data_IF_137994661248
#
_entry.id   IF_137994661248
#
_cell.length_a   1.000
_cell.length_b   1.000
_cell.length_c   1.000
_cell.angle_alpha   90.00
_cell.angle_beta   90.00
_cell.angle_gamma   90.00
#
_symmetry.space_group_name_H-M   'P 1'
#
loop_
_entity.id
_entity.type
_entity.pdbx_description
1 polymer ?
#
# COMPACT_ATOMS: atom_id res chain seq x y z
N UNK A 1 -21.97 -9.59 -26.42
CA UNK A 1 -20.75 -8.66 -25.47
C UNK A 1 -21.02 -7.27 -25.12
N UNK A 2 -20.82 -7.26 -23.57
CA UNK A 2 -20.71 -6.34 -22.90
C UNK A 2 -19.44 -5.87 -22.86
N UNK A 3 -18.96 -4.34 -23.61
CA UNK A 3 -17.90 -3.68 -23.94
C UNK A 3 -17.60 -3.12 -22.42
N UNK A 4 -16.17 -3.74 -21.92
CA UNK A 4 -15.56 -3.37 -21.44
C UNK A 4 -15.23 -1.93 -20.99
N UNK A 5 -15.68 -1.00 -19.77
CA UNK A 5 -15.40 0.21 -19.75
C UNK A 5 -13.85 0.69 -20.19
N UNK A 6 -13.13 1.11 -20.94
CA UNK A 6 -11.85 1.65 -20.68
C UNK A 6 -10.98 2.08 -19.43
N UNK A 7 -10.28 1.58 -19.23
CA UNK A 7 -9.58 1.96 -17.34
C UNK A 7 -9.67 3.49 -16.88
N UNK A 8 -9.29 3.94 -18.13
CA UNK A 8 -9.63 6.03 -17.50
C UNK A 8 -11.01 6.49 -17.43
N UNK A 9 -12.03 5.80 -18.07
CA UNK A 9 -13.36 6.17 -17.76
C UNK A 9 -14.07 5.62 -16.23
N UNK A 10 -13.39 4.25 -16.27
CA UNK A 10 -13.78 4.12 -14.33
C UNK A 10 -13.07 5.01 -13.89
N UNK A 11 -11.81 4.93 -13.53
CA UNK A 11 -11.41 6.38 -12.86
C UNK A 11 -11.90 7.31 -13.28
N UNK A 12 -12.03 8.16 -14.09
CA UNK A 12 -12.90 9.65 -14.29
C UNK A 12 -14.03 9.75 -13.41
N UNK A 13 -14.89 8.41 -13.58
CA UNK A 13 -16.32 8.27 -12.93
C UNK A 13 -15.80 8.13 -11.47
N UNK A 14 -14.68 8.00 -10.63
CA UNK A 14 -14.49 7.92 -9.04
C UNK A 14 -14.49 9.23 -8.92
N UNK A 15 -13.20 9.51 -10.06
CA UNK A 15 -12.72 10.85 -9.46
C UNK A 15 -13.74 12.26 -9.66
N UNK A 16 -15.02 11.86 -10.63
CA UNK A 16 -15.92 13.42 -10.70
C UNK A 16 -16.92 13.08 -9.22
N UNK A 17 -17.22 11.95 -9.09
CA UNK A 17 -17.62 12.27 -7.41
C UNK A 17 -17.10 12.83 -6.36
N UNK A 18 -15.62 13.37 -6.32
CA UNK A 18 -14.63 13.76 -5.53
C UNK A 18 -14.90 15.18 -5.46
N UNK A 19 -15.56 15.48 -7.06
CA UNK A 19 -15.70 17.03 -6.80
C UNK A 19 -16.96 17.90 -5.76
N UNK A 20 -17.58 16.76 -5.36
CA UNK A 20 -18.79 17.69 -4.24
C UNK A 20 -18.87 17.08 -2.89
N UNK A 21 -17.59 16.08 -2.80
CA UNK A 21 -17.36 15.53 -1.75
C UNK A 21 -16.33 15.31 -1.17
N UNK A 22 -15.08 15.78 -1.90
CA UNK A 22 -13.56 15.42 -1.30
C UNK A 22 -12.81 16.23 -2.35
N UNK A 23 -13.19 17.64 -2.13
CA UNK A 23 -12.44 18.53 -2.73
C UNK A 23 -10.37 18.53 -2.84
N UNK A 24 -10.09 18.49 -1.48
CA UNK A 24 -8.57 18.23 -1.62
C UNK A 24 -7.96 16.93 -1.66
N UNK A 25 -9.03 16.00 -2.13
CA UNK A 25 -8.49 14.67 -2.81
C UNK A 25 -8.72 14.97 -4.28
N UNK A 26 -9.71 15.77 -4.81
CA UNK A 26 -9.62 16.22 -6.15
C UNK A 26 -8.88 17.17 -6.80
N UNK A 27 -8.37 17.86 -5.97
CA UNK A 27 -7.05 18.44 -6.30
C UNK A 27 -5.98 18.18 -6.11
N UNK A 28 -5.77 17.40 -5.36
CA UNK A 28 -4.61 16.55 -5.12
C UNK A 28 -4.69 15.07 -6.34
N UNK A 29 -5.00 15.24 -6.69
CA UNK A 29 -5.27 13.77 -7.77
C UNK A 29 -5.58 14.62 -8.86
N UNK A 30 -5.78 15.84 -9.22
CA UNK A 30 -5.85 17.21 -10.10
C UNK A 30 -4.62 17.87 -10.54
N UNK A 31 -3.73 17.78 -9.61
CA UNK A 31 -2.12 18.06 -9.59
C UNK A 31 -1.15 17.27 -10.51
N UNK A 32 -1.61 16.04 -10.86
CA UNK A 32 -0.69 15.05 -11.40
C UNK A 32 -1.31 14.79 -12.72
N UNK A 33 -0.45 13.92 -13.36
CA UNK A 33 -0.92 13.42 -14.81
C UNK A 33 -1.14 12.45 -14.86
N UNK A 34 -2.48 11.98 -15.27
CA UNK A 34 -2.91 10.41 -15.39
C UNK A 34 -2.35 10.02 -16.59
N UNK A 35 -1.42 8.81 -16.27
CA UNK A 35 -1.14 8.19 -17.90
C UNK A 35 -1.01 6.97 -17.31
N UNK A 36 -1.42 6.14 -19.14
CA UNK A 36 -1.33 4.98 -18.89
C UNK A 36 0.01 4.37 -18.33
N UNK A 37 0.20 3.14 -18.51
CA UNK A 37 1.38 2.89 -18.41
C UNK A 37 1.10 0.91 -18.30
N UNK A 38 1.36 -0.04 -19.54
CA UNK A 38 1.08 -1.17 -19.14
C UNK A 38 2.28 -2.04 -18.80
N UNK A 39 3.42 -1.66 -18.79
CA UNK A 39 4.71 -2.01 -18.21
C UNK A 39 4.99 -2.38 -16.96
N UNK A 40 3.84 -1.65 -15.84
CA UNK A 40 3.65 -1.71 -14.50
C UNK A 40 2.69 -2.97 -14.57
N UNK A 41 2.61 -3.34 -12.86
CA UNK A 41 2.45 -4.30 -12.45
C UNK A 41 0.47 -3.80 -12.07
N UNK A 42 1.00 -2.73 -11.38
CA UNK A 42 -0.70 -1.80 -10.71
C UNK A 42 -0.69 -0.49 -11.20
N UNK A 43 -1.05 0.42 -10.01
CA UNK A 43 -0.92 1.74 -9.75
C UNK A 43 0.21 2.20 -9.01
N UNK A 44 1.02 3.80 -10.19
CA UNK A 44 2.10 4.13 -9.15
C UNK A 44 1.68 5.49 -9.02
N UNK A 45 2.26 6.30 -7.81
CA UNK A 45 3.03 7.73 -8.08
C UNK A 45 4.70 8.06 -8.19
N UNK A 46 4.87 8.70 -9.03
CA UNK A 46 6.27 9.30 -8.90
C UNK A 46 5.93 10.53 -10.25
N UNK A 47 7.01 11.28 -9.65
CA UNK A 47 7.52 12.85 -11.15
C UNK A 47 6.45 13.53 -11.44
N UNK A 48 5.53 13.47 -10.25
CA UNK A 48 4.17 14.69 -11.11
C UNK A 48 2.86 13.93 -11.84
N UNK A 49 3.37 12.12 -11.95
CA UNK A 49 2.87 11.47 -12.50
C UNK A 49 1.57 10.51 -11.86
N UNK A 50 0.60 9.79 -11.98
CA UNK A 50 -0.34 8.94 -11.81
C UNK A 50 -0.18 8.13 -12.54
N UNK A 51 0.43 6.98 -12.82
CA UNK A 51 1.21 5.72 -13.66
C UNK A 51 0.22 4.68 -13.16
N UNK A 52 -1.17 4.23 -14.20
CA UNK A 52 -1.66 2.88 -14.00
C UNK A 52 -1.82 1.77 -15.20
N UNK A 53 -1.56 0.51 -14.84
CA UNK A 53 -1.97 -0.71 -15.82
C UNK A 53 -3.59 0.05 -16.17
N UNK A 54 -3.77 -0.32 -17.24
CA UNK A 54 -5.22 -0.29 -18.12
C UNK A 54 -5.71 -1.76 -17.28
N UNK A 55 -5.17 -2.69 -17.24
CA UNK A 55 -5.70 -4.27 -17.19
C UNK A 55 -5.86 -4.55 -15.49
N UNK A 56 -5.17 -4.17 -14.86
CA UNK A 56 -5.24 -4.24 -13.60
C UNK A 56 -6.81 -3.11 -13.13
N UNK A 57 -6.41 -1.87 -13.50
CA UNK A 57 -7.64 -1.41 -13.48
C UNK A 57 -9.27 -1.64 -13.90
N UNK A 58 -8.91 -2.26 -14.89
CA UNK A 58 -9.93 -3.21 -15.19
C UNK A 58 -10.56 -4.18 -15.04
N UNK A 59 -10.03 -4.86 -14.05
CA UNK A 59 -10.37 -5.77 -13.17
C UNK A 59 -10.63 -5.90 -11.79
N UNK A 60 -9.97 -4.55 -10.90
CA UNK A 60 -10.86 -4.47 -9.70
C UNK A 60 -12.05 -4.15 -9.28
N UNK A 61 -12.96 -4.60 -8.51
CA UNK A 61 -14.61 -4.34 -8.50
C UNK A 61 -14.47 -2.80 -8.00
N UNK A 62 -15.48 -1.79 -8.39
CA UNK A 62 -15.89 -0.53 -8.30
C UNK A 62 -15.33 -0.16 -6.72
N UNK A 63 -15.57 -0.96 -5.74
CA UNK A 63 -15.09 -0.91 -4.28
C UNK A 63 -13.67 -0.33 -4.11
N UNK A 64 -12.88 -1.79 -4.71
CA UNK A 64 -11.55 -1.60 -4.78
C UNK A 64 -10.66 -0.81 -5.35
N UNK A 65 -11.35 -0.36 -6.58
CA UNK A 65 -10.80 0.69 -7.25
C UNK A 65 -10.81 2.29 -6.44
N UNK A 66 -12.16 2.36 -5.72
CA UNK A 66 -12.51 3.66 -5.12
C UNK A 66 -11.46 3.72 -4.06
N UNK A 67 -11.37 2.68 -3.19
CA UNK A 67 -10.23 2.69 -1.98
C UNK A 67 -9.08 2.78 -2.70
N UNK A 68 -8.86 2.36 -4.31
CA UNK A 68 -7.16 2.48 -4.54
C UNK A 68 -6.78 3.71 -4.87
N UNK A 69 -7.49 4.62 -5.62
CA UNK A 69 -7.93 5.68 -5.89
C UNK A 69 -7.55 6.62 -4.60
N UNK A 70 -8.33 6.80 -3.43
CA UNK A 70 -8.19 7.28 -2.60
C UNK A 70 -6.80 7.17 -1.46
N UNK A 71 -6.54 5.41 -2.06
CA UNK A 71 -5.26 5.23 -1.18
C UNK A 71 -3.97 6.21 -1.92
N UNK A 72 -3.84 6.15 -2.88
CA UNK A 72 -2.54 7.04 -3.81
C UNK A 72 -2.94 8.42 -3.58
N UNK A 73 -4.59 8.82 -3.91
CA UNK A 73 -4.33 10.42 -3.45
C UNK A 73 -3.86 10.96 -2.73
N UNK A 74 -4.06 10.37 -0.71
CA UNK A 74 -3.66 10.19 0.62
C UNK A 74 -1.95 9.99 0.72
N UNK A 75 -1.52 9.08 -0.66
CA UNK A 75 -0.22 9.08 -0.79
C UNK A 75 0.70 9.94 -0.99
N UNK A 76 -0.12 10.69 -1.64
CA UNK A 76 0.52 12.47 -2.60
C UNK A 76 0.33 13.37 -1.30
N UNK A 77 -0.68 13.40 -0.43
CA UNK A 77 -0.94 14.26 0.00
C UNK A 77 -0.24 14.09 0.92
N UNK A 78 0.09 13.13 1.91
CA UNK A 78 1.71 13.14 3.15
C UNK A 78 2.62 13.26 2.50
N UNK A 79 2.95 13.57 1.26
CA UNK A 79 3.95 13.45 0.26
C UNK A 79 5.24 12.61 0.51
N UNK A 80 4.80 11.22 0.24
CA UNK A 80 5.31 10.10 0.50
C UNK A 80 6.72 9.83 -0.74
N UNK A 81 6.05 10.52 -1.84
CA UNK A 81 7.20 10.11 -3.12
C UNK A 81 7.66 11.50 -3.43
N UNK A 82 7.59 12.18 -2.83
CA UNK A 82 8.24 13.60 -3.08
C UNK A 82 9.02 14.07 -2.17
N UNK A 83 8.90 13.83 -0.63
CA UNK A 83 9.67 14.29 0.72
C UNK A 83 10.85 13.67 1.22
N UNK A 84 10.21 11.56 0.47
CA UNK A 84 10.59 10.50 1.74
C UNK A 84 11.32 9.50 0.96
N UNK A 85 11.95 9.88 -0.16
CA UNK A 85 13.28 9.13 -0.74
C UNK A 85 14.13 8.55 0.39
N UNK A 86 14.12 7.17 0.57
CA UNK A 86 14.63 6.57 1.43
C UNK A 86 15.91 5.45 0.61
N UNK A 87 16.80 5.13 1.29
CA UNK A 87 17.69 3.89 0.31
C UNK A 87 16.89 2.82 0.12
N UNK A 88 15.95 2.30 0.83
CA UNK A 88 15.40 0.78 0.72
C UNK A 88 13.94 0.69 0.18
N UNK A 89 13.67 1.06 -1.37
CA UNK A 89 12.37 1.13 -1.92
C UNK A 89 11.57 0.38 -1.61
N UNK A 90 11.50 -0.99 -1.24
CA UNK A 90 10.85 -1.99 -0.47
C UNK A 90 10.16 -1.53 0.76
N UNK A 91 11.14 -0.59 2.14
CA UNK A 91 10.98 -0.36 2.86
C UNK A 91 10.03 0.79 2.74
N UNK A 92 10.40 1.61 2.24
CA UNK A 92 9.88 3.17 1.80
C UNK A 92 8.61 3.09 0.92
N UNK A 93 8.32 1.79 0.98
CA UNK A 93 6.27 1.15 0.09
C UNK A 93 5.60 0.73 1.02
N UNK A 94 6.81 -0.30 2.45
CA UNK A 94 5.97 -0.88 3.25
C UNK A 94 5.99 0.47 4.69
N UNK A 95 6.31 0.81 4.86
CA UNK A 95 6.37 2.23 5.61
C UNK A 95 5.34 2.96 4.85
N UNK A 96 5.48 3.33 3.90
CA UNK A 96 4.15 3.90 3.74
C UNK A 96 2.75 3.75 3.39
N UNK A 97 2.32 2.50 3.47
CA UNK A 97 1.62 1.41 3.22
C UNK A 97 1.01 1.55 4.39
N UNK A 98 1.47 1.38 6.17
CA UNK A 98 1.11 1.16 7.02
C UNK A 98 1.21 2.43 7.81
N UNK A 99 1.32 3.74 7.33
CA UNK A 99 1.47 5.02 7.35
C UNK A 99 -0.08 4.59 6.93
N UNK A 100 -0.90 4.93 6.05
CA UNK A 100 -1.56 5.07 5.65
C UNK A 100 -2.65 4.37 5.80
N UNK A 101 -2.73 2.66 6.12
CA UNK A 101 -3.86 1.88 6.58
C UNK A 101 -4.13 2.29 7.97
N UNK A 102 -3.14 2.58 8.78
CA UNK A 102 -3.52 3.15 10.01
C UNK A 102 -4.54 4.21 9.58
N UNK A 103 -4.65 5.26 9.17
CA UNK A 103 -5.89 6.24 9.63
C UNK A 103 -6.78 5.84 8.37
N UNK A 104 -6.64 4.91 7.16
CA UNK A 104 -7.66 4.96 6.56
C UNK A 104 -8.30 3.62 6.34
N UNK A 105 -7.90 2.39 6.96
CA UNK A 105 -8.65 1.24 7.69
C UNK A 105 -9.26 0.78 6.43
N UNK A 106 -9.03 0.71 5.14
CA UNK A 106 -9.37 0.16 3.59
C UNK A 106 -9.84 -0.97 3.75
N UNK A 107 -10.20 -1.85 3.42
CA UNK A 107 -10.56 -2.95 3.01
C UNK A 107 -9.87 -4.22 1.66
N UNK A 108 -8.63 -2.56 1.16
CA UNK A 108 -7.20 -3.29 0.80
C UNK A 108 -6.48 -4.19 1.55
N UNK A 109 -5.96 -5.41 1.41
CA UNK A 109 -5.57 -6.03 2.10
C UNK A 109 -4.07 -5.91 2.44
N UNK A 110 -3.95 -4.26 3.23
CA UNK A 110 -2.77 -3.79 3.40
C UNK A 110 -3.02 -4.32 5.05
N UNK A 111 -1.54 -4.82 5.63
CA UNK A 111 -1.48 -5.04 6.91
C UNK A 111 -1.24 -3.88 7.70
N UNK A 112 -1.86 -3.58 9.16
CA UNK A 112 -1.44 -2.56 9.94
C UNK A 112 -0.38 -2.71 10.96
N UNK A 113 0.20 -1.29 11.40
CA UNK A 113 1.36 -1.75 12.29
C UNK A 113 0.96 -2.58 13.64
N UNK A 114 0.23 -3.11 14.24
CA UNK A 114 -0.06 -4.19 15.27
C UNK A 114 0.25 -5.38 14.45
N UNK A 115 -0.11 -5.62 13.34
CA UNK A 115 -0.03 -6.60 12.42
C UNK A 115 1.27 -7.05 11.60
N UNK A 116 2.21 -6.40 12.12
CA UNK A 116 3.59 -6.85 11.27
C UNK A 116 4.28 -6.29 12.72
N UNK A 117 3.70 -5.70 13.68
CA UNK A 117 4.58 -5.19 14.80
C UNK A 117 4.18 -6.33 16.27
N UNK A 118 3.36 -7.07 16.36
CA UNK A 118 2.71 -7.24 17.17
C UNK A 118 2.28 -6.81 18.59
N UNK A 119 2.61 -5.44 18.31
CA UNK A 119 1.78 -4.29 19.22
C UNK A 119 1.08 -2.97 18.71
N UNK A 120 0.31 -2.43 19.36
CA UNK A 120 -0.86 -1.56 19.17
C UNK A 120 -0.37 -0.22 19.79
N UNK A 121 1.11 -0.26 20.36
CA UNK A 121 1.56 1.04 20.72
C UNK A 121 2.33 1.39 19.45
N UNK A 122 2.40 0.54 18.62
CA UNK A 122 3.07 1.23 16.91
C UNK A 122 1.52 1.52 16.33
N UNK A 123 0.58 1.71 16.90
CA UNK A 123 -0.23 2.37 15.83
C UNK A 123 -0.23 3.53 15.75
N UNK A 124 -0.90 4.09 14.53
CA UNK A 124 -0.86 5.75 14.31
C UNK A 124 0.41 6.36 14.30
N UNK A 125 1.55 5.85 13.95
CA UNK A 125 2.82 6.47 13.76
C UNK A 125 3.35 6.92 12.64
N UNK A 126 4.27 8.04 12.37
CA UNK A 126 4.57 8.19 11.09
C UNK A 126 5.60 7.32 9.87
N UNK A 127 5.17 7.81 9.18
CA UNK A 127 6.34 7.13 8.00
C UNK A 127 7.60 6.36 8.46
N UNK A 128 8.28 7.62 8.91
CA UNK A 128 9.90 7.26 9.73
C UNK A 128 9.81 6.84 10.89
N UNK A 129 9.26 6.47 11.83
CA UNK A 129 8.75 5.25 12.75
C UNK A 129 9.15 4.16 12.00
N UNK A 130 8.14 4.03 11.07
CA UNK A 130 7.68 2.89 10.43
C UNK A 130 8.94 1.82 9.61
N UNK A 131 9.30 3.24 8.52
CA UNK A 131 10.75 2.89 8.40
C UNK A 131 11.86 2.75 8.80
N UNK A 132 12.13 3.30 9.82
CA UNK A 132 13.44 3.02 10.95
C UNK A 132 13.24 1.27 11.40
N UNK A 133 11.56 1.23 11.69
CA UNK A 133 11.46 0.05 12.95
C UNK A 133 11.73 -1.12 12.17
N UNK A 134 10.76 -0.73 10.44
CA UNK A 134 11.21 -1.83 9.18
C UNK A 134 12.87 -2.26 8.95
N UNK A 135 13.22 -1.39 8.98
CA UNK A 135 15.11 -1.88 8.71
C UNK A 135 15.96 -2.18 9.94
N UNK A 136 15.11 -2.15 11.25
CA UNK A 136 15.46 -3.24 12.27
C UNK A 136 15.26 -4.45 12.58
N UNK A 137 13.93 -4.55 11.85
CA UNK A 137 13.63 -6.14 11.78
C UNK A 137 14.37 -7.07 10.43
N UNK A 138 14.97 -5.93 9.81
CA UNK A 138 16.04 -6.19 8.48
C UNK A 138 17.52 -6.75 8.83
N UNK A 139 17.87 -6.03 9.94
CA UNK A 139 18.99 -6.05 10.40
C UNK A 139 19.10 -7.30 11.46
N UNK A 140 20.16 -7.95 11.32
CA UNK A 140 19.79 -9.58 12.20
C UNK A 140 20.44 -8.84 12.94
N UNK A 141 19.81 -9.12 14.49
CA UNK A 141 19.94 -9.40 15.77
C UNK A 141 21.11 -9.62 16.36
N UNK A 142 22.06 -9.10 16.79
CA UNK A 142 23.71 -9.54 17.66
C UNK A 142 23.37 -11.05 17.96
N UNK A 143 22.60 -11.36 18.66
CA UNK A 143 21.96 -12.43 19.21
C UNK A 143 22.42 -13.73 18.17
N UNK A 144 21.84 -13.30 16.82
CA UNK A 144 22.07 -14.44 16.28
C UNK A 144 23.24 -14.67 15.19
N UNK A 145 24.41 -13.45 15.60
CA UNK A 145 25.62 -13.50 14.78
C UNK A 145 26.57 -14.92 15.79
N UNK A 146 26.47 -14.83 16.85
CA UNK A 146 27.41 -15.83 17.72
C UNK A 146 27.11 -16.96 17.35
N UNK A 147 25.98 -17.63 16.68
CA UNK A 147 25.98 -19.32 16.77
C UNK A 147 26.85 -19.62 15.62
N UNK A 148 28.03 -19.08 15.51
CA UNK A 148 28.81 -19.47 14.79
C UNK A 148 30.23 -20.73 14.67
N UNK A 149 29.40 -22.17 14.64
CA UNK A 149 30.23 -23.25 15.53
C UNK A 149 30.82 -23.69 14.00
N UNK A 150 32.20 -23.98 13.75
CA UNK A 150 33.33 -24.15 12.66
C UNK A 150 33.25 -26.06 12.97
N UNK A 151 32.65 -26.20 12.25
CA UNK A 151 33.71 -27.52 12.13
C UNK A 151 33.06 -28.31 10.36
N UNK A 152 34.53 -28.94 10.38
CA UNK A 152 34.03 -29.64 8.65
C UNK A 152 34.19 -31.47 8.75
N UNK A 153 33.85 -31.43 7.61
CA UNK A 153 33.82 -33.01 7.24
C UNK A 153 33.25 -33.46 5.85
N UNK A 154 34.05 -33.74 4.86
CA UNK A 154 33.24 -34.93 3.62
C UNK A 154 32.62 -35.81 3.98
N UNK A 155 31.37 -36.79 3.20
CA UNK A 155 31.02 -38.05 3.34
C UNK A 155 30.09 -38.11 2.28
N UNK A 156 30.23 -39.10 1.46
CA UNK A 156 29.80 -39.59 0.25
C UNK A 156 28.39 -40.43 0.38
N UNK A 157 27.84 -40.57 -0.62
CA UNK A 157 27.07 -41.81 -1.63
C UNK A 157 25.81 -42.73 -0.63
N UNK A 158 25.06 -43.08 -2.31
CA UNK A 158 24.43 -44.20 -1.97
C UNK A 158 22.84 -44.47 -0.83
N UNK A 159 22.17 -45.25 -0.96
CA UNK A 159 21.19 -45.42 -2.57
C UNK A 159 19.93 -46.53 -2.24
N UNK A 160 19.43 -46.78 -3.30
CA UNK A 160 18.40 -47.55 -3.23
C UNK A 160 16.95 -47.21 -2.44
N UNK A 161 15.57 -46.90 -2.90
CA UNK A 161 14.67 -47.83 -3.82
C UNK A 161 14.15 -48.75 -2.97
N UNK A 162 12.59 -48.88 -3.10
CA UNK A 162 11.95 -49.97 -3.12
C UNK A 162 10.44 -49.79 -1.71
N UNK A 163 9.18 -50.21 -2.04
CA UNK A 163 8.56 -50.44 -2.92
C UNK A 163 6.98 -50.95 -2.37
N UNK A 164 5.81 -50.43 -3.34
CA UNK A 164 4.20 -50.93 -3.24
C UNK A 164 3.26 -50.21 -1.75
N UNK A 165 2.63 -50.97 -1.54
CA UNK A 165 1.05 -51.18 -2.80
C UNK A 165 -0.04 -50.94 -2.00
N UNK A 166 -0.74 -50.71 -3.03
CA UNK A 166 -2.61 -50.89 -3.14
C UNK A 166 -2.94 -50.72 -1.69
N UNK A 167 -4.71 -49.95 -1.53
CA UNK A 167 -5.48 -50.35 -0.81
C UNK A 167 -6.55 -49.17 -1.18
N UNK A 168 -7.78 -49.84 -1.73
CA UNK A 168 -9.11 -49.17 -2.41
C UNK A 168 -10.38 -49.64 -1.47
N UNK A 169 -11.39 -48.33 -1.02
CA UNK A 169 -12.69 -49.02 -0.31
C UNK A 169 -13.11 -47.88 -0.39
N UNK A 170 -14.07 -47.45 -1.59
CA UNK A 170 -15.42 -47.02 -1.14
C UNK A 170 -16.49 -47.02 -0.57
N UNK A 171 -17.40 -46.16 0.41
CA UNK A 171 -18.50 -46.44 0.68
C UNK A 171 -19.10 -44.84 0.49
N UNK A 172 -20.88 -45.29 -0.29
CA UNK A 172 -21.59 -44.22 0.08
C UNK A 172 -23.08 -44.02 1.13
N UNK A 173 -23.17 -43.56 1.53
CA UNK A 173 -24.67 -43.63 1.88
C UNK A 173 -25.49 -42.09 1.41
N UNK A 174 -26.75 -42.23 0.88
CA UNK A 174 -27.72 -41.66 0.64
C UNK A 174 -28.90 -42.25 1.90
N UNK A 175 -29.96 -41.52 2.46
CA UNK A 175 -30.47 -40.12 2.22
C UNK A 175 -31.53 -40.16 3.54
N UNK A 176 -32.55 -39.56 3.85
CA UNK A 176 -32.78 -37.69 2.58
C UNK A 176 -33.67 -36.50 2.83
N UNK A 177 -33.81 -35.58 2.57
CA UNK A 177 -34.85 -34.50 2.30
C UNK A 177 -34.91 -33.84 4.09
N UNK A 178 -35.04 -32.56 3.39
CA UNK A 178 -36.16 -31.58 3.80
C UNK A 178 -35.41 -30.01 2.60
N UNK A 179 -36.69 -29.93 1.92
CA UNK A 179 -36.22 -28.64 1.14
C UNK A 179 -36.88 -27.61 1.60
N UNK A 180 -36.14 -26.29 1.41
CA UNK A 180 -36.46 -25.05 1.33
C UNK A 180 -35.59 -24.05 -0.09
N UNK A 181 -36.96 -23.96 -1.21
CA UNK A 181 -36.28 -23.14 -2.18
C UNK A 181 -35.93 -22.01 -1.78
N UNK A 182 -34.35 -21.50 -2.28
CA UNK A 182 -33.97 -20.32 -1.62
C UNK A 182 -33.46 -19.81 -3.44
N UNK A 183 -33.92 -19.21 -4.37
CA UNK A 183 -33.07 -18.80 -5.46
C UNK A 183 -31.56 -18.83 -5.29
N UNK A 184 -30.72 -19.01 -6.29
CA UNK A 184 -29.75 -18.54 -6.07
C UNK A 184 -28.99 -17.07 -6.85
N UNK A 185 -29.38 -15.74 -5.92
CA UNK A 185 -28.94 -14.37 -6.71
C UNK A 185 -27.44 -15.43 -6.75
N UNK A 186 -27.21 -15.11 -8.01
CA UNK A 186 -25.65 -14.63 -8.20
C UNK A 186 -24.71 -13.54 -8.43
N UNK A 187 -24.95 -13.16 -6.79
CA UNK A 187 -24.07 -11.93 -6.44
C UNK A 187 -22.78 -12.09 -7.35
N UNK A 188 -21.94 -11.00 -7.80
CA UNK A 188 -21.12 -11.35 -8.55
C UNK A 188 -19.49 -11.30 -7.54
N UNK A 189 -18.91 -12.68 -7.68
CA UNK A 189 -17.97 -13.54 -7.07
C UNK A 189 -17.11 -12.10 -7.09
N UNK A 190 -16.48 -11.74 -5.85
CA UNK A 190 -15.54 -10.68 -5.91
C UNK A 190 -14.18 -11.18 -6.22
N UNK A 191 -14.15 -10.87 -7.30
CA UNK A 191 -12.55 -11.53 -8.08
C UNK A 191 -11.88 -10.46 -8.01
N UNK A 192 -11.16 -10.22 -7.18
CA UNK A 192 -10.09 -9.22 -6.75
C UNK A 192 -9.01 -9.73 -5.96
N UNK A 193 -8.88 -10.83 -5.26
CA UNK A 193 -8.39 -11.12 -3.98
C UNK A 193 -6.35 -10.61 -4.66
N UNK A 194 -6.58 -11.62 -5.25
CA UNK A 194 -4.68 -12.18 -6.12
C UNK A 194 -3.90 -10.64 -6.94
N UNK A 195 -5.09 -9.56 -7.41
CA UNK A 195 -4.49 -8.55 -7.65
C UNK A 195 -4.15 -7.37 -6.61
N UNK A 196 -4.77 -7.20 -5.63
CA UNK A 196 -4.92 -6.81 -4.36
C UNK A 196 -3.99 -7.59 -3.81
N UNK A 197 -3.61 -8.23 -3.37
CA UNK A 197 -1.96 -8.72 -3.06
C UNK A 197 -0.80 -8.38 -3.11
N UNK A 198 -1.34 -8.26 -4.77
CA UNK A 198 0.19 -7.77 -6.11
C UNK A 198 0.37 -6.36 -5.42
N UNK A 199 -0.57 -5.53 -5.12
CA UNK A 199 -0.80 -4.29 -5.00
C UNK A 199 0.01 -3.71 -3.60
N UNK A 200 -0.85 -5.07 -2.71
CA UNK A 200 -0.39 -4.23 -1.21
C UNK A 200 0.73 -4.84 -0.80
N UNK A 201 1.44 -6.20 -1.49
CA UNK A 201 3.14 -6.68 -1.24
C UNK A 201 4.07 -5.80 -1.69
N UNK A 202 4.74 -5.51 -1.00
CA UNK A 202 6.26 -4.61 -1.04
C UNK A 202 7.08 -5.28 -1.96
N UNK A 203 7.25 -6.82 -1.61
CA UNK A 203 8.20 -7.60 -2.18
C UNK A 203 7.83 -7.47 -4.15
N UNK A 204 6.56 -7.66 -4.38
CA UNK A 204 5.72 -7.91 -5.45
C UNK A 204 5.83 -6.53 -6.46
N UNK A 205 5.31 -5.77 -6.18
CA UNK A 205 5.14 -3.91 -6.62
C UNK A 205 5.56 -3.11 -6.00
N UNK A 206 6.02 -3.30 -4.64
CA UNK A 206 6.72 -2.37 -3.92
C UNK A 206 8.25 -1.26 -4.53
N UNK A 207 8.86 -2.54 -4.86
CA UNK A 207 10.26 -1.62 -5.19
C UNK A 207 9.73 -1.03 -6.99
N UNK A 208 9.26 -1.73 -7.93
CA UNK A 208 8.54 -0.96 -8.79
C UNK A 208 7.42 0.66 -9.01
N UNK A 209 7.08 0.50 -7.41
CA UNK A 209 5.93 1.70 -7.08
C UNK A 209 6.73 2.90 -6.71
N UNK A 210 8.23 2.60 -6.05
CA UNK A 210 8.75 3.36 -5.57
C UNK A 210 10.60 3.90 -5.62
N UNK A 211 10.77 3.14 -7.05
CA UNK A 211 11.92 3.22 -7.47
C UNK A 211 12.50 4.67 -8.24
N UNK A 212 11.62 5.58 -8.28
CA UNK A 212 11.66 7.04 -9.05
C UNK A 212 10.91 7.83 -8.26
N UNK A 213 10.71 7.91 -6.44
CA UNK A 213 10.31 8.39 -5.86
C UNK A 213 11.65 9.18 -5.34
N UNK A 214 11.71 10.63 -5.31
CA UNK A 214 12.85 11.46 -5.36
C UNK A 214 12.15 12.98 -4.86
N UNK A 215 13.15 13.78 -4.71
CA UNK A 215 13.19 15.16 -3.47
C UNK A 215 12.62 15.76 -4.79
N UNK A 216 11.01 16.38 -4.63
CA UNK A 216 10.62 16.97 -5.70
C UNK A 216 9.82 18.44 -4.77
N UNK A 217 10.72 19.79 -4.76
CA UNK A 217 10.40 21.04 -3.98
C UNK A 217 9.29 21.21 -4.29
N UNK A 218 8.94 21.56 -5.75
CA UNK A 218 8.33 22.51 -6.51
C UNK A 218 6.81 21.48 -6.24
N UNK A 219 6.90 20.63 -6.35
CA UNK A 219 5.28 19.94 -6.21
C UNK A 219 5.20 19.74 -5.06
N UNK A 220 6.22 19.72 -3.71
CA UNK A 220 5.90 19.79 -2.37
C UNK A 220 5.11 20.75 -1.58
N UNK A 221 5.95 21.81 -2.53
CA UNK A 221 5.33 23.49 -2.35
C UNK A 221 3.83 23.56 -2.82
N UNK A 222 3.80 23.02 -4.28
CA UNK A 222 2.70 22.93 -3.97
C UNK A 222 1.33 22.48 -3.82
N UNK A 223 1.93 21.11 -2.98
CA UNK A 223 0.88 19.97 -1.82
C UNK A 223 0.54 20.75 -0.77
N UNK A 224 1.70 21.97 -0.30
CA UNK A 224 1.47 22.48 1.07
C UNK A 224 0.16 23.34 0.54
N UNK A 225 0.53 24.18 -0.72
CA UNK A 225 -0.83 25.14 -0.89
C UNK A 225 -2.35 25.13 -1.40
N UNK A 226 -2.47 23.36 -2.02
CA UNK A 226 -3.36 22.93 -1.54
C UNK A 226 -4.13 22.44 0.03
N UNK A 227 -2.94 22.12 0.57
CA UNK A 227 -3.56 21.77 2.17
C UNK A 227 -4.19 23.47 3.05
N UNK A 228 -3.22 24.37 2.53
CA UNK A 228 -3.51 25.66 3.65
C UNK A 228 -5.00 26.18 2.61
N UNK A 229 -5.28 25.81 1.18
CA UNK A 229 -6.28 26.44 0.77
C UNK A 229 -7.56 25.61 1.48
N UNK A 230 -7.44 24.49 1.65
CA UNK A 230 -8.45 23.82 2.20
C UNK A 230 -8.48 23.59 4.10
N UNK A 231 -7.23 24.25 4.61
CA UNK A 231 -7.46 24.78 5.70
C UNK A 231 -8.52 25.76 5.81
N UNK A 232 -7.64 26.98 5.05
CA UNK A 232 -8.63 28.37 4.86
C UNK A 232 -10.73 28.05 4.24
N UNK A 233 -10.35 27.30 3.89
CA UNK A 233 -11.86 26.71 3.13
C UNK A 233 -13.03 25.86 3.94
N UNK A 234 -11.99 25.30 4.54
CA UNK A 234 -12.85 23.73 5.87
C UNK A 234 -12.63 22.86 4.50
N UNK A 235 -12.03 22.72 3.22
CA UNK A 235 -12.66 22.07 2.22
C UNK A 235 -11.74 20.70 2.59
N UNK A 236 -12.26 19.78 3.36
CA UNK A 236 -11.39 18.20 3.84
C UNK A 236 -11.88 17.85 3.29
N UNK A 237 -13.31 17.59 3.20
CA UNK A 237 -13.83 16.34 2.17
C UNK A 237 -13.74 15.52 3.87
N UNK A 238 -14.06 14.24 3.29
CA UNK A 238 -13.97 13.06 4.48
C UNK A 238 -12.33 12.83 5.15
N UNK A 239 -11.80 13.50 5.01
CA UNK A 239 -10.67 13.64 5.99
C UNK A 239 -10.89 13.83 7.48
N UNK A 240 -10.33 12.48 8.35
CA UNK A 240 -10.78 13.03 9.55
C UNK A 240 -9.41 13.16 9.99
N UNK A 241 -9.91 13.80 11.86
CA UNK A 241 -9.24 14.91 12.81
C UNK A 241 -7.91 14.25 12.78
N UNK A 242 -7.55 12.95 13.14
CA UNK A 242 -6.04 12.50 13.32
C UNK A 242 -4.77 12.60 12.16
N UNK A 243 -5.57 12.35 10.47
CA UNK A 243 -5.12 12.50 9.77
C UNK A 243 -4.96 13.72 8.93
N UNK A 244 -5.90 14.81 9.03
CA UNK A 244 -5.42 16.02 9.24
C UNK A 244 -4.59 16.89 9.98
N UNK A 245 -4.72 16.54 11.22
CA UNK A 245 -3.60 16.92 11.91
C UNK A 245 -1.99 16.16 11.39
N UNK A 246 -1.89 14.89 11.05
CA UNK A 246 -0.88 14.34 10.48
C UNK A 246 -0.38 14.91 8.91
N UNK A 247 -1.47 15.40 8.22
CA UNK A 247 -1.62 16.47 6.80
C UNK A 247 -0.94 17.85 7.43
N UNK A 248 -1.45 18.48 8.23
CA UNK A 248 -0.90 19.74 8.71
C UNK A 248 0.29 19.78 9.47
N UNK A 249 0.88 18.66 9.96
CA UNK A 249 2.49 18.36 10.59
C UNK A 249 3.14 18.06 9.17
N UNK A 250 3.24 18.01 8.06
CA UNK A 250 3.67 17.95 6.80
C UNK A 250 4.13 19.50 6.38
N UNK A 251 3.19 20.04 6.77
CA UNK A 251 3.82 22.02 6.22
C UNK A 251 5.04 22.68 7.14
N UNK A 252 5.10 21.86 8.44
CA UNK A 252 6.14 22.31 8.94
C UNK A 252 7.39 21.47 8.87
N UNK A 253 8.58 22.18 8.03
CA UNK A 253 10.00 21.55 8.12
C UNK A 253 10.73 21.02 8.98
N UNK A 254 11.15 19.86 9.54
CA UNK A 254 11.50 19.26 10.85
C UNK A 254 12.69 19.57 10.66
N UNK A 255 13.01 20.69 11.29
CA UNK A 255 14.13 21.59 11.82
C UNK A 255 15.16 20.49 12.90
N UNK A 256 16.20 19.88 12.25
CA UNK A 256 17.13 19.43 13.32
C UNK A 256 17.70 20.09 14.31
N UNK A 257 16.97 20.34 15.76
CA UNK A 257 17.36 21.77 16.31
C UNK A 257 18.55 21.38 16.92
N UNK A 258 19.20 19.74 17.04
CA UNK A 258 20.48 19.08 17.78
C UNK A 258 21.05 19.95 16.14
N UNK A 259 21.25 19.71 14.84
CA UNK A 259 22.01 19.86 14.20
C UNK A 259 22.25 21.52 14.45
N UNK A 260 21.09 22.30 13.98
CA UNK A 260 20.75 23.49 14.44
C UNK A 260 22.26 24.10 16.06
N UNK A 261 21.66 23.59 16.70
CA UNK A 261 22.14 24.37 18.15
C UNK A 261 23.73 24.00 18.28
N UNK A 262 23.75 23.04 17.17
CA UNK A 262 25.37 22.51 17.65
C UNK A 262 26.14 23.77 16.48
N UNK A 263 25.59 24.32 15.90
CA UNK A 263 26.13 25.69 15.08
C UNK A 263 26.71 26.51 15.53
N UNK A 264 25.70 26.87 16.90
CA UNK A 264 25.46 28.08 18.06
C UNK A 264 26.64 27.32 19.26
N UNK A 265 27.07 26.46 18.98
CA UNK A 265 27.82 26.03 20.01
C UNK A 265 29.90 26.35 19.70
N UNK A 266 29.80 27.60 19.14
CA UNK A 266 30.98 28.20 17.94
C UNK A 266 31.45 29.68 18.98
#
# INVERSE_FOLDING_TARGET
MRTKPIARHRIARIVEKWLLIEPLLLATWTSHALVSEPRIQTIRVQRGRIEYNPDFIEELSDRHLEATLRFEALRILLKHPYSRHQAHSKISYAASNLTLQEYLQTELPFPRARDVFGDRSYDQQFFEFYYHKLLDLQSPTPEEAVSGTPGAGMGGADAALASGASGSAQSESFEPELAEESEPTSDSSDRSPELLSVYTDATLSGVENTNQWDRDELLSDRLDELVRMAQANDSWGSIGGKLREQILANLHPKLDYRAVLRKFRT
#
